data_IF_493745515453
#
_entry.id   IF_493745515453
#
_cell.length_a   1.000
_cell.length_b   1.000
_cell.length_c   1.000
_cell.angle_alpha   90.00
_cell.angle_beta   90.00
_cell.angle_gamma   90.00
#
_symmetry.space_group_name_H-M   'P 1'
#
loop_
_entity.id
_entity.type
_entity.pdbx_description
1 polymer ?
#
# COMPACT_ATOMS: atom_id res chain seq x y z
N UNK A 1 -14.15 -1.46 3.37
CA UNK A 1 -14.15 -1.45 2.01
C UNK A 1 -15.77 -1.07 1.34
N UNK A 2 -16.69 -1.35 1.23
CA UNK A 2 -17.90 -0.65 0.94
C UNK A 2 -17.60 0.70 0.28
N UNK A 3 -16.97 1.60 1.18
CA UNK A 3 -16.64 2.63 0.59
C UNK A 3 -15.74 2.98 -0.64
N UNK A 4 -14.92 2.04 -0.40
CA UNK A 4 -13.80 2.27 -1.98
C UNK A 4 -14.53 1.21 -2.61
N UNK A 5 -15.48 0.69 -2.84
CA UNK A 5 -16.22 -0.82 -4.13
C UNK A 5 -17.29 0.53 -4.23
N UNK A 6 -17.76 1.24 -3.70
CA UNK A 6 -19.18 2.11 -3.93
C UNK A 6 -18.94 3.20 -4.41
N UNK A 7 -17.57 4.05 -4.42
CA UNK A 7 -16.81 5.09 -4.96
C UNK A 7 -16.63 4.91 -6.36
N UNK A 8 -16.07 3.27 -6.51
CA UNK A 8 -15.39 2.83 -7.87
C UNK A 8 -16.72 2.66 -8.59
N UNK A 9 -17.80 2.23 -8.02
CA UNK A 9 -19.46 1.63 -9.42
C UNK A 9 -19.76 2.98 -9.42
N UNK A 10 -19.65 4.04 -8.46
CA UNK A 10 -20.54 5.27 -8.37
C UNK A 10 -19.85 6.29 -9.49
N UNK A 11 -18.40 6.26 -9.46
CA UNK A 11 -17.44 6.89 -10.47
C UNK A 11 -17.83 6.80 -11.69
N UNK A 12 -18.41 7.97 -12.62
CA UNK A 12 -19.00 9.00 -13.40
C UNK A 12 -17.61 9.57 -14.02
N UNK A 13 -16.49 8.73 -15.49
CA UNK A 13 -15.87 9.90 -15.61
C UNK A 13 -14.35 10.16 -14.78
N UNK A 14 -14.08 11.37 -14.66
CA UNK A 14 -12.98 11.68 -14.13
C UNK A 14 -13.63 12.37 -12.69
N UNK A 15 -14.56 12.08 -12.03
CA UNK A 15 -15.00 12.63 -10.57
C UNK A 15 -13.89 12.42 -9.87
N UNK A 16 -13.84 13.96 -9.06
CA UNK A 16 -12.83 13.29 -7.67
C UNK A 16 -13.25 12.77 -6.17
N UNK A 17 -12.50 11.51 -6.33
CA UNK A 17 -12.59 11.09 -5.12
C UNK A 17 -12.40 12.15 -3.37
N UNK A 18 -13.45 11.51 -2.67
CA UNK A 18 -13.34 12.10 -1.12
C UNK A 18 -12.79 11.37 -0.55
N UNK A 19 -12.23 10.10 -0.86
CA UNK A 19 -11.76 8.48 0.18
C UNK A 19 -10.63 9.33 0.72
N UNK A 20 -9.71 9.49 0.34
CA UNK A 20 -8.75 10.29 0.82
C UNK A 20 -8.48 11.46 1.38
N UNK A 21 -9.22 12.24 2.38
CA UNK A 21 -9.34 13.48 2.92
C UNK A 21 -9.31 13.18 4.74
N UNK A 22 -9.12 14.56 5.19
CA UNK A 22 -9.42 14.42 6.65
C UNK A 22 -8.39 13.93 7.69
N UNK A 23 -8.46 14.13 8.59
CA UNK A 23 -7.27 14.00 9.50
C UNK A 23 -6.75 12.75 9.90
N UNK A 24 -7.55 11.85 10.03
CA UNK A 24 -7.28 10.39 10.21
C UNK A 24 -6.66 9.91 9.01
N UNK A 25 -7.43 9.90 8.32
CA UNK A 25 -6.57 9.42 6.42
C UNK A 25 -4.47 10.30 6.60
N UNK A 26 -4.72 11.58 6.70
CA UNK A 26 -3.57 11.99 6.96
C UNK A 26 -2.70 11.97 7.91
N UNK A 27 -3.09 11.63 9.01
CA UNK A 27 -2.03 10.90 9.86
C UNK A 27 -1.75 9.44 9.71
N UNK A 28 -2.65 8.80 9.12
CA UNK A 28 -2.12 7.34 8.89
C UNK A 28 -1.40 7.38 7.68
N UNK A 29 -1.47 8.29 6.71
CA UNK A 29 -0.45 8.05 5.63
C UNK A 29 0.77 8.99 6.07
N UNK A 30 1.00 9.61 7.46
CA UNK A 30 2.37 9.92 7.95
C UNK A 30 3.03 8.18 7.97
N UNK A 31 2.29 7.53 8.35
CA UNK A 31 3.09 6.03 9.03
C UNK A 31 3.93 6.10 10.60
N UNK A 32 3.30 7.40 10.85
CA UNK A 32 4.18 8.22 12.10
C UNK A 32 5.51 8.14 11.84
N UNK A 33 5.78 8.67 10.97
CA UNK A 33 7.49 9.73 10.89
C UNK A 33 6.59 10.37 10.91
N UNK A 34 7.31 11.48 11.41
CA UNK A 34 7.44 13.10 11.66
C UNK A 34 7.57 14.02 10.45
N UNK A 35 9.08 13.66 9.58
CA UNK A 35 9.23 13.85 8.63
C UNK A 35 8.71 13.35 7.53
N UNK A 36 7.90 12.70 7.01
CA UNK A 36 7.01 12.06 6.33
C UNK A 36 5.54 12.79 6.66
N UNK A 37 5.31 13.27 7.64
CA UNK A 37 3.91 14.33 7.53
C UNK A 37 4.75 15.45 7.66
N UNK A 38 5.76 16.09 8.11
CA UNK A 38 5.75 17.10 7.29
C UNK A 38 6.09 17.48 5.59
N UNK A 39 6.76 16.72 5.23
CA UNK A 39 6.49 16.59 3.74
C UNK A 39 5.06 16.65 3.20
N UNK A 40 3.76 15.72 3.72
CA UNK A 40 2.76 16.08 3.28
C UNK A 40 1.88 17.10 3.61
N UNK A 41 2.38 17.61 4.97
CA UNK A 41 1.65 18.80 5.27
C UNK A 41 2.22 20.25 3.63
N UNK A 42 3.62 20.09 3.29
CA UNK A 42 4.57 21.09 2.69
C UNK A 42 3.12 20.59 1.38
N UNK A 43 3.20 19.42 0.60
CA UNK A 43 2.53 19.08 -0.12
C UNK A 43 1.27 19.17 -0.56
N UNK A 44 0.23 19.17 0.75
CA UNK A 44 -1.33 19.42 0.96
C UNK A 44 -1.21 20.94 0.88
N UNK A 45 -0.66 21.75 1.74
CA UNK A 45 -0.65 23.65 1.54
C UNK A 45 0.25 24.27 0.96
N UNK A 46 1.24 23.60 -0.20
CA UNK A 46 2.35 24.35 -0.50
C UNK A 46 1.83 25.48 -1.68
N UNK A 47 0.47 25.53 -2.33
CA UNK A 47 -0.04 26.28 -3.45
C UNK A 47 -0.78 27.10 -2.56
N UNK A 48 -1.33 27.34 -1.51
CA UNK A 48 -2.31 28.08 -0.24
C UNK A 48 -1.88 29.53 0.09
N UNK A 49 -0.84 29.77 -0.37
CA UNK A 49 -0.38 31.03 0.08
C UNK A 49 -1.35 32.28 0.13
N UNK A 50 -2.56 32.43 0.24
CA UNK A 50 -3.74 33.42 0.92
C UNK A 50 -5.22 32.57 1.16
N UNK A 51 -5.24 31.69 1.08
CA UNK A 51 -6.67 30.48 1.90
C UNK A 51 -6.55 30.16 3.09
N UNK A 52 -7.65 30.86 4.21
CA UNK A 52 -7.41 30.74 5.22
C UNK A 52 -9.10 29.85 5.51
N UNK A 53 -8.85 29.19 4.52
CA UNK A 53 -10.06 28.11 4.52
C UNK A 53 -9.84 26.79 4.16
N UNK A 54 -10.74 25.94 4.79
CA UNK A 54 -10.46 24.40 4.65
C UNK A 54 -10.58 24.22 3.30
N UNK A 55 -9.07 23.05 3.13
CA UNK A 55 -9.03 22.50 1.81
C UNK A 55 -10.18 21.60 1.47
N UNK A 56 -11.08 21.61 0.17
CA UNK A 56 -11.83 20.99 0.17
C UNK A 56 -11.78 19.41 -0.28
N UNK A 57 -12.21 18.36 0.37
CA UNK A 57 -11.99 16.70 0.67
C UNK A 57 -11.78 16.56 -0.57
N UNK A 58 -12.21 16.69 -1.76
CA UNK A 58 -11.97 16.37 -3.13
C UNK A 58 -10.60 16.53 -3.36
N UNK A 59 -10.37 18.12 -3.08
CA UNK A 59 -8.87 18.54 -3.56
C UNK A 59 -7.95 17.96 -2.55
N UNK A 60 -8.26 17.72 -0.91
CA UNK A 60 -7.27 17.08 -0.17
C UNK A 60 -6.97 15.26 -1.05
N UNK A 61 -8.25 14.86 -1.08
CA UNK A 61 -7.93 13.63 -1.99
C UNK A 61 -6.68 13.57 -3.31
N UNK A 62 -6.83 14.45 -4.01
CA UNK A 62 -6.15 14.36 -5.06
C UNK A 62 -4.71 14.75 -4.82
N UNK A 63 -4.39 15.79 -3.73
CA UNK A 63 -3.29 15.94 -3.39
C UNK A 63 -2.58 14.59 -2.63
N UNK A 64 -3.23 14.05 -2.08
CA UNK A 64 -2.78 12.75 -1.01
C UNK A 64 -2.63 11.93 -2.13
N UNK A 65 -3.72 11.47 -3.42
CA UNK A 65 -3.18 10.70 -4.13
C UNK A 65 -1.40 11.59 -5.16
N UNK A 66 -1.50 12.33 -5.69
CA UNK A 66 -0.29 12.94 -6.12
C UNK A 66 0.94 12.73 -5.15
N UNK A 67 0.68 12.98 -4.02
CA UNK A 67 1.76 13.01 -2.68
C UNK A 67 2.09 11.14 -2.84
N UNK A 68 1.21 10.36 -2.85
CA UNK A 68 1.57 9.00 -2.74
C UNK A 68 2.36 8.64 -3.74
N UNK A 69 1.91 9.17 -5.16
CA UNK A 69 2.55 8.56 -6.64
C UNK A 69 4.31 9.26 -6.07
N UNK A 70 4.17 10.75 -6.16
CA UNK A 70 5.62 11.53 -5.98
C UNK A 70 6.56 10.17 -4.80
N UNK A 71 6.17 9.98 -3.81
CA UNK A 71 6.76 8.76 -2.90
C UNK A 71 7.07 7.42 -3.49
N UNK A 72 6.28 7.27 -4.05
CA UNK A 72 6.39 5.71 -5.21
C UNK A 72 7.74 6.58 -6.05
N UNK A 73 7.77 7.48 -6.88
CA UNK A 73 8.46 7.68 -8.13
C UNK A 73 9.81 8.02 -7.14
N UNK A 74 10.15 8.17 -6.28
CA UNK A 74 11.66 8.75 -5.80
C UNK A 74 12.16 7.60 -5.88
N UNK A 75 12.15 6.18 -5.51
CA UNK A 75 12.71 4.97 -5.58
C UNK A 75 13.35 4.61 -7.00
N UNK A 76 12.93 5.41 -8.06
CA UNK A 76 13.40 5.46 -9.90
C UNK A 76 14.29 6.12 -9.76
N UNK A 77 15.37 6.23 -8.53
CA UNK A 77 16.40 7.49 -8.63
C UNK A 77 17.54 6.94 -7.46
N UNK A 78 17.14 5.63 -7.22
CA UNK A 78 18.21 4.94 -6.34
C UNK A 78 18.86 3.68 -7.27
N UNK A 79 20.01 3.06 -6.77
CA UNK A 79 20.75 2.26 -7.65
C UNK A 79 20.00 1.14 -7.78
N UNK A 80 19.74 0.42 -8.82
CA UNK A 80 18.89 -0.55 -9.20
C UNK A 80 17.18 -0.05 -8.77
N UNK A 81 16.64 0.98 -9.05
CA UNK A 81 15.71 1.50 -8.50
C UNK A 81 14.10 1.54 -9.04
N UNK A 82 14.40 1.76 -10.16
CA UNK A 82 13.25 0.97 -11.40
C UNK A 82 13.00 -0.38 -10.92
N UNK A 83 13.53 -1.43 -11.00
CA UNK A 83 12.91 -2.78 -10.41
C UNK A 83 11.97 -2.67 -9.22
N UNK A 84 12.71 -2.00 -8.17
CA UNK A 84 12.01 -1.87 -7.10
C UNK A 84 10.49 -0.99 -7.53
N UNK A 85 11.03 0.12 -8.46
CA UNK A 85 9.17 0.67 -8.36
C UNK A 85 8.40 -0.44 -9.05
N UNK A 86 8.83 -1.31 -10.43
CA UNK A 86 8.31 -2.06 -10.70
C UNK A 86 7.58 -3.54 -9.89
N UNK A 87 8.49 -3.41 -9.07
CA UNK A 87 7.82 -4.28 -8.12
C UNK A 87 6.88 -4.31 -7.03
N UNK A 88 6.90 -2.60 -6.70
CA UNK A 88 6.34 -2.19 -5.93
C UNK A 88 4.60 -2.00 -6.40
N UNK A 89 5.00 -1.15 -7.96
CA UNK A 89 3.77 -1.50 -8.91
C UNK A 89 3.23 -2.41 -8.64
N UNK A 90 3.60 -3.80 -8.73
CA UNK A 90 2.96 -5.03 -9.44
C UNK A 90 2.07 -5.40 -8.06
N UNK A 91 2.93 -5.62 -6.77
CA UNK A 91 2.36 -5.72 -5.47
C UNK A 91 1.08 -4.64 -5.16
N UNK A 92 1.02 -3.30 -5.35
CA UNK A 92 -0.33 -2.41 -5.31
C UNK A 92 -1.03 -2.89 -6.46
N UNK A 93 -0.93 -2.77 -7.55
CA UNK A 93 -1.66 -3.23 -8.63
C UNK A 93 -2.92 -4.48 -8.18
N UNK A 94 -2.20 -5.73 -7.61
CA UNK A 94 -2.28 -7.25 -7.31
C UNK A 94 -3.65 -6.58 -5.72
N UNK A 95 -3.34 -5.68 -4.97
CA UNK A 95 -4.20 -5.79 -3.56
C UNK A 95 -5.18 -5.13 -4.57
N UNK A 96 -5.15 -4.34 -5.14
CA UNK A 96 -6.30 -3.23 -5.72
C UNK A 96 -7.29 -4.10 -6.51
N UNK A 97 -6.88 -5.11 -7.49
CA UNK A 97 -7.62 -5.91 -8.12
C UNK A 97 -8.43 -6.64 -7.63
N UNK A 98 -7.93 -7.79 -6.18
CA UNK A 98 -8.36 -8.25 -5.22
C UNK A 98 -9.30 -7.44 -4.18
N UNK A 99 -8.85 -5.93 -3.75
CA UNK A 99 -9.76 -5.30 -3.11
C UNK A 99 -11.43 -4.80 -4.07
N UNK A 100 -11.17 -4.81 -5.17
CA UNK A 100 -12.15 -4.51 -6.01
C UNK A 100 -13.13 -6.07 -6.63
N UNK A 101 -12.80 -7.32 -6.18
CA UNK A 101 -13.43 -8.10 -7.06
C UNK A 101 -13.75 -9.33 -5.16
N UNK A 102 -13.35 -9.04 -3.68
CA UNK A 102 -13.27 -9.63 -3.00
C UNK A 102 -14.77 -9.52 -2.72
N UNK A 103 -15.68 -10.20 -1.84
CA UNK A 103 -17.11 -10.03 -0.89
C UNK A 103 -16.50 -8.94 0.16
N UNK A 104 -17.46 -8.48 0.02
CA UNK A 104 -18.04 -6.90 0.75
C UNK A 104 -18.03 -7.87 2.33
N UNK A 105 -17.15 -7.81 3.09
CA UNK A 105 -16.71 -7.89 4.96
C UNK A 105 -16.10 -9.27 4.56
N UNK A 106 -14.90 -9.39 3.61
CA UNK A 106 -13.69 -9.94 3.63
C UNK A 106 -12.42 -9.27 4.00
N UNK A 107 -11.60 -9.79 5.16
CA UNK A 107 -10.41 -9.19 5.11
C UNK A 107 -9.17 -9.18 4.10
N UNK A 108 -9.28 -8.22 2.92
CA UNK A 108 -8.97 -7.79 1.55
C UNK A 108 -7.07 -8.21 1.58
N UNK A 109 -6.43 -9.09 0.73
CA UNK A 109 -5.29 -8.75 1.01
C UNK A 109 -4.42 -6.90 0.80
N UNK A 110 -3.51 -6.94 1.50
CA UNK A 110 -3.03 -5.57 1.73
C UNK A 110 -1.77 -5.86 2.08
N UNK A 111 -0.96 -7.06 2.46
CA UNK A 111 0.15 -7.71 2.89
C UNK A 111 0.89 -8.88 2.45
N UNK A 112 2.16 -8.85 2.17
CA UNK A 112 2.79 -10.17 1.55
C UNK A 112 3.62 -10.89 2.64
N UNK A 113 3.70 -12.55 2.06
CA UNK A 113 4.80 -12.97 2.96
C UNK A 113 5.62 -13.68 2.12
N UNK A 114 6.71 -13.38 2.39
CA UNK A 114 8.33 -14.02 1.66
C UNK A 114 8.57 -15.29 2.65
N UNK A 115 9.37 -16.23 1.87
CA UNK A 115 10.41 -17.33 2.14
C UNK A 115 11.46 -17.34 1.57
N UNK A 116 12.32 -18.32 1.88
CA UNK A 116 14.03 -18.59 1.32
C UNK A 116 13.75 -18.87 -0.13
N UNK A 117 12.61 -18.82 -0.76
CA UNK A 117 12.26 -19.00 -1.70
C UNK A 117 12.49 -18.16 -2.86
N UNK A 118 12.15 -16.82 -2.54
CA UNK A 118 12.61 -15.58 -3.33
C UNK A 118 13.63 -15.57 -4.04
N UNK A 119 13.60 -15.24 -5.00
CA UNK A 119 15.16 -14.73 -5.98
C UNK A 119 16.00 -13.49 -5.66
N UNK A 120 16.72 -13.53 -5.76
CA UNK A 120 18.08 -12.57 -5.05
C UNK A 120 16.88 -10.91 -5.82
N UNK A 121 17.28 -10.98 -6.57
CA UNK A 121 16.44 -9.70 -7.28
C UNK A 121 15.28 -9.43 -6.38
N UNK A 122 13.96 -10.06 -6.38
CA UNK A 122 13.09 -9.97 -5.16
C UNK A 122 13.44 -9.31 -4.33
N UNK A 123 14.62 -10.04 -3.45
CA UNK A 123 14.90 -9.36 -2.33
C UNK A 123 15.70 -8.13 -2.18
N UNK A 124 16.46 -8.04 -3.06
CA UNK A 124 16.87 -6.73 -3.68
C UNK A 124 16.08 -5.91 -3.87
N UNK A 125 15.01 -5.74 -4.79
CA UNK A 125 13.48 -4.82 -4.45
C UNK A 125 12.95 -4.91 -3.10
N UNK A 126 13.03 -5.54 -2.19
CA UNK A 126 12.11 -5.41 -1.08
C UNK A 126 13.57 -4.51 -0.17
N UNK A 127 14.71 -4.86 0.00
CA UNK A 127 15.63 -4.14 0.90
C UNK A 127 15.57 -2.33 0.07
N UNK A 128 15.47 -2.33 -0.96
CA UNK A 128 15.57 -0.69 -1.38
C UNK A 128 14.34 -0.30 -0.67
N UNK A 129 13.14 -0.69 -1.27
CA UNK A 129 11.85 -0.45 -0.90
C UNK A 129 11.83 0.11 0.90
N UNK A 130 12.63 -1.25 1.86
CA UNK A 130 12.57 -0.82 3.10
C UNK A 130 13.08 0.09 3.55
N UNK A 131 14.65 0.30 3.02
CA UNK A 131 15.26 1.09 3.36
C UNK A 131 14.84 2.99 2.80
N UNK A 132 14.22 2.96 1.85
CA UNK A 132 13.27 4.14 1.84
C UNK A 132 12.05 4.47 2.20
N UNK A 133 11.54 3.71 3.36
CA UNK A 133 10.48 3.32 3.98
C UNK A 133 9.27 3.45 3.53
N UNK A 134 9.42 2.65 1.99
CA UNK A 134 7.55 2.27 1.15
C UNK A 134 7.70 1.06 1.59
N UNK A 135 8.11 -0.01 2.04
CA UNK A 135 7.92 -1.36 2.73
C UNK A 135 7.87 -1.25 4.10
N UNK A 136 7.55 -1.91 5.00
CA UNK A 136 7.74 -2.38 6.45
C UNK A 136 7.69 -3.98 6.31
N UNK A 137 8.77 -4.07 7.10
CA UNK A 137 8.45 -5.62 7.99
C UNK A 137 7.70 -5.42 9.01
N UNK A 138 6.35 -6.52 9.07
CA UNK A 138 5.17 -6.79 9.98
C UNK A 138 5.75 -7.37 10.88
N UNK A 139 5.92 -6.59 11.90
CA UNK A 139 6.16 -6.94 13.65
C UNK A 139 5.14 -7.13 14.20
N UNK A 140 4.36 -8.48 14.94
CA UNK A 140 3.40 -8.06 15.63
C UNK A 140 4.03 -7.96 17.11
N UNK A 141 2.83 -6.99 17.74
CA UNK A 141 3.76 -5.92 18.58
C UNK A 141 4.02 -7.10 20.01
N UNK A 142 3.67 -8.67 20.06
CA UNK A 142 3.49 -9.57 21.22
C UNK A 142 4.76 -10.10 21.10
N UNK A 143 5.75 -10.22 20.11
CA UNK A 143 7.42 -11.08 20.54
C UNK A 143 8.20 -10.11 21.02
N UNK A 144 9.09 -10.95 21.68
CA UNK A 144 10.66 -10.34 21.73
C UNK A 144 11.22 -10.98 20.54
N UNK A 145 11.03 -10.03 19.27
CA UNK A 145 11.74 -9.97 18.08
C UNK A 145 12.86 -9.71 18.24
N UNK A 146 14.31 -10.07 18.47
CA UNK A 146 15.10 -9.61 18.46
C UNK A 146 16.00 -8.54 17.63
N UNK A 147 15.02 -8.27 16.10
CA UNK A 147 15.58 -8.06 15.41
C UNK A 147 14.50 -7.05 14.47
N UNK A 148 14.66 -5.60 14.72
CA UNK A 148 13.41 -4.69 13.58
C UNK A 148 14.47 -4.79 11.88
N UNK A 149 15.15 -5.43 11.34
CA UNK A 149 15.83 -5.55 10.27
C UNK A 149 15.07 -6.86 9.33
N UNK A 150 14.90 -6.31 8.06
CA UNK A 150 14.95 -7.22 7.11
C UNK A 150 14.97 -8.65 7.30
N UNK A 151 14.28 -9.57 7.40
CA UNK A 151 14.99 -10.80 6.90
C UNK A 151 14.56 -11.29 5.87
N UNK A 152 15.02 -12.41 5.21
CA UNK A 152 14.58 -13.08 4.37
C UNK A 152 13.09 -13.79 4.40
N UNK A 153 12.87 -13.46 4.83
CA UNK A 153 11.40 -14.45 5.35
C UNK A 153 10.84 -13.20 6.25
N UNK A 154 9.28 -13.56 6.28
CA UNK A 154 8.42 -12.82 7.24
C UNK A 154 7.30 -12.21 6.13
N UNK A 155 6.72 -11.39 7.13
CA UNK A 155 5.58 -10.62 6.42
C UNK A 155 5.99 -9.36 6.49
N UNK A 156 5.46 -8.52 4.65
CA UNK A 156 5.90 -7.15 4.66
C UNK A 156 4.55 -6.48 3.73
N UNK A 157 4.20 -5.04 4.36
CA UNK A 157 3.28 -4.33 3.94
C UNK A 157 4.06 -2.68 3.54
N UNK A 158 3.04 -2.93 2.47
CA UNK A 158 3.07 -1.46 1.96
C UNK A 158 3.10 -0.44 3.12
N UNK A 159 3.69 1.01 2.52
CA UNK A 159 3.50 2.25 3.87
C UNK A 159 2.17 2.54 3.32
N UNK A 160 1.60 3.18 4.42
CA UNK A 160 0.53 3.93 4.26
C UNK A 160 -0.09 4.60 3.12
N UNK A 161 1.95 5.77 2.96
CA UNK A 161 1.57 6.92 2.46
C UNK A 161 1.59 6.59 0.71
N UNK A 162 1.40 5.50 0.43
CA UNK A 162 1.27 4.50 -0.79
C UNK A 162 0.48 3.70 -1.44
N UNK A 163 -0.90 3.57 -0.50
CA UNK A 163 -2.05 3.12 -0.43
C UNK A 163 -3.46 4.05 -1.85
N UNK A 164 -3.30 5.16 -1.00
CA UNK A 164 -4.08 6.48 -2.02
C UNK A 164 -3.77 5.76 -3.41
N UNK A 165 -2.24 5.89 -4.05
CA UNK A 165 -2.11 5.59 -5.31
C UNK A 165 -2.73 4.35 -6.10
N UNK A 166 -2.25 3.62 -5.56
CA UNK A 166 -3.16 1.90 -5.28
C UNK A 166 -4.37 2.14 -5.37
N UNK A 167 -5.42 3.12 -5.13
CA UNK A 167 -6.59 3.17 -4.94
C UNK A 167 -7.13 2.21 -3.59
N UNK A 168 -6.57 2.15 -2.55
CA UNK A 168 -6.58 1.37 -1.05
C UNK A 168 -6.71 2.15 0.10
N UNK A 169 -7.16 1.71 1.13
CA UNK A 169 -7.23 2.32 2.23
C UNK A 169 -5.76 2.01 3.37
N UNK A 170 -5.49 2.80 3.89
CA UNK A 170 -4.01 2.98 5.22
C UNK A 170 -4.52 1.84 5.80
N UNK A 171 -4.67 0.82 5.87
CA UNK A 171 -4.40 -0.17 6.76
C UNK A 171 -3.50 -1.01 6.32
N UNK A 172 -3.23 -2.09 7.20
CA UNK A 172 -2.81 -3.62 7.17
C UNK A 172 -3.91 -4.94 6.66
N UNK A 173 -4.23 -4.95 6.14
CA UNK A 173 -5.13 -6.40 5.70
C UNK A 173 -4.39 -7.78 5.58
N UNK A 174 -5.05 -8.83 5.49
CA UNK A 174 -4.28 -10.17 5.54
C UNK A 174 -3.47 -10.10 4.52
N UNK A 175 -1.79 -11.17 5.01
CA UNK A 175 -1.02 -11.49 4.22
C UNK A 175 -1.66 -12.60 3.02
N UNK A 176 -0.68 -12.78 1.70
CA UNK A 176 -0.70 -13.22 0.87
C UNK A 176 0.86 -13.63 0.18
N UNK A 177 0.80 -14.89 -0.17
CA UNK A 177 1.81 -15.25 -0.78
C UNK A 177 2.89 -14.57 -1.62
N UNK A 178 3.87 -14.20 -1.61
CA UNK A 178 4.49 -13.20 -2.42
C UNK A 178 4.51 -13.85 -3.97
N UNK A 179 4.52 -15.57 -4.35
CA UNK A 179 4.77 -16.09 -5.79
C UNK A 179 3.20 -15.97 -6.61
N UNK A 180 1.95 -15.84 -5.17
CA UNK A 180 0.94 -15.78 -6.10
C UNK A 180 0.69 -14.27 -6.48
N UNK A 181 0.99 -13.43 -5.86
CA UNK A 181 1.00 -12.04 -6.63
C UNK A 181 1.65 -11.83 -8.22
N UNK A 182 2.84 -12.48 -8.52
CA UNK A 182 3.52 -12.36 -9.61
C UNK A 182 2.97 -13.42 -10.62
N UNK A 183 2.60 -14.75 -10.13
CA UNK A 183 2.18 -15.72 -10.74
C UNK A 183 0.20 -15.40 -11.47
N UNK A 184 -0.16 -14.16 -10.73
CA UNK A 184 -1.55 -14.04 -10.77
C UNK A 184 -1.86 -13.82 -12.14
N UNK A 185 -1.35 -14.50 -13.05
CA UNK A 185 -1.54 -14.39 -14.78
C UNK A 185 -2.40 -16.21 -15.10
N UNK A 186 -1.20 -17.14 -13.78
CA UNK A 186 -1.67 -18.40 -13.61
C UNK A 186 -3.47 -18.79 -13.28
N UNK A 187 -3.84 -19.71 -13.72
CA UNK A 187 -5.10 -20.25 -12.45
C UNK A 187 -4.98 -20.44 -11.04
N UNK A 188 -5.86 -20.21 -10.72
CA UNK A 188 -5.30 -20.25 -9.28
C UNK A 188 -5.12 -21.48 -8.18
N UNK A 189 -3.92 -22.05 -8.19
CA UNK A 189 -3.56 -23.51 -7.56
C UNK A 189 -4.91 -24.12 -6.90
N UNK A 190 -4.89 -25.19 -6.69
CA UNK A 190 -5.91 -26.13 -6.13
C UNK A 190 -5.29 -25.77 -4.39
N UNK A 191 -4.17 -25.54 -3.85
CA UNK A 191 -3.77 -25.09 -3.14
C UNK A 191 -3.90 -24.02 -2.42
N UNK A 192 -4.37 -23.09 -3.05
CA UNK A 192 -5.01 -21.43 -2.84
C UNK A 192 -6.62 -21.64 -3.13
N UNK A 193 -7.04 -22.22 -3.30
CA UNK A 193 -8.32 -22.47 -3.10
C UNK A 193 -8.71 -23.29 -1.59
N UNK A 194 -7.90 -23.88 -1.19
CA UNK A 194 -7.99 -24.77 -0.29
C UNK A 194 -7.94 -23.69 1.27
N UNK A 195 -6.91 -22.60 1.11
CA UNK A 195 -6.74 -22.07 2.43
C UNK A 195 -7.53 -21.01 2.29
N UNK A 196 -8.61 -21.05 1.14
CA UNK A 196 -9.98 -20.31 1.77
C UNK A 196 -11.14 -20.77 2.60
N UNK A 197 -10.85 -22.02 2.54
CA UNK A 197 -12.36 -22.71 2.91
C UNK A 197 -11.77 -23.07 4.53
N UNK A 198 -10.25 -22.90 4.89
CA UNK A 198 -10.05 -23.21 5.94
C UNK A 198 -10.12 -22.51 7.25
N UNK A 199 -10.37 -20.96 6.76
CA UNK A 199 -10.95 -20.21 7.76
C UNK A 199 -12.65 -20.03 8.35
N UNK A 200 -13.26 -21.61 7.85
CA UNK A 200 -14.81 -21.61 8.13
C UNK A 200 -14.90 -22.69 9.42
N UNK A 201 -14.24 -22.06 10.36
CA UNK A 201 -14.58 -23.27 12.01
C UNK A 201 -14.62 -21.75 13.35
#
# INVERSE_FOLDING_TARGET
MLLLREEYNNKSGNSASTLYSGVAIISRCSDGNPRRLFRLFNHLLGNLKNQSTRIPDASQSERIKSYSYRELEVVKFEKDGIKAFEFINKIGGYFKEKSLVEKLGSDTPQSFRIDNSISEEQWGCIKTAVDLGLLYPYVKKDRNAKSLFPSKEGRFVLANCLTPNFNLFPRVGRPIQLHNIFNSNAPLSEEDQMELFNDED
#
